data_IF_342997670641
#
_entry.id   IF_342997670641
#
_cell.length_a   1.000
_cell.length_b   1.000
_cell.length_c   1.000
_cell.angle_alpha   90.00
_cell.angle_beta   90.00
_cell.angle_gamma   90.00
#
_symmetry.space_group_name_H-M   'P 1'
#
loop_
_entity.id
_entity.type
_entity.pdbx_description
1 polymer ?
#
# COMPACT_ATOMS: atom_id res chain seq x y z
N UNK A 1 56.94 -22.86 19.21
CA UNK A 1 56.96 -21.53 20.56
C UNK A 1 55.81 -21.08 20.56
N UNK A 2 54.77 -21.16 21.27
CA UNK A 2 52.95 -21.04 20.72
C UNK A 2 53.58 -19.45 22.22
N UNK A 3 52.86 -18.43 21.42
CA UNK A 3 52.32 -16.48 21.72
C UNK A 3 51.47 -16.41 21.99
N UNK A 4 50.85 -16.66 22.95
CA UNK A 4 49.22 -16.47 23.69
C UNK A 4 48.77 -15.00 23.20
N UNK A 5 47.37 -15.12 23.36
CA UNK A 5 47.03 -13.77 22.46
C UNK A 5 46.41 -12.87 24.22
N UNK A 6 46.04 -11.22 23.67
CA UNK A 6 45.29 -10.56 24.63
C UNK A 6 44.02 -10.98 23.63
N UNK A 7 42.66 -11.08 24.59
CA UNK A 7 41.19 -10.07 25.00
C UNK A 7 41.00 -9.32 24.17
N UNK A 8 40.32 -9.36 23.02
CA UNK A 8 39.79 -8.02 22.48
C UNK A 8 38.20 -7.74 23.08
N UNK A 9 38.53 -6.70 24.47
CA UNK A 9 37.59 -6.55 25.18
C UNK A 9 36.39 -5.68 24.50
N UNK A 10 35.22 -6.20 25.02
CA UNK A 10 33.79 -6.25 24.96
C UNK A 10 33.51 -4.65 25.30
N UNK A 11 33.77 -3.60 24.54
CA UNK A 11 32.96 -2.28 24.70
C UNK A 11 33.00 -1.81 22.77
N UNK A 12 31.54 -1.16 22.50
CA UNK A 12 30.43 -0.24 22.79
C UNK A 12 28.91 -1.30 23.00
N UNK A 13 28.15 -1.69 23.57
CA UNK A 13 26.78 -1.78 23.25
C UNK A 13 26.37 -0.19 23.88
N UNK A 14 25.87 0.69 23.38
CA UNK A 14 25.33 1.73 23.12
C UNK A 14 24.02 1.10 23.67
N UNK A 15 23.82 1.11 25.11
CA UNK A 15 21.97 1.04 24.86
C UNK A 15 21.56 2.44 25.12
N UNK A 16 20.46 2.77 23.93
CA UNK A 16 19.74 4.31 23.30
C UNK A 16 18.47 4.21 24.31
N UNK A 17 18.95 4.42 25.81
CA UNK A 17 17.47 4.76 26.68
C UNK A 17 16.81 5.60 25.92
N UNK A 18 15.46 5.03 25.54
CA UNK A 18 14.56 6.04 25.39
C UNK A 18 14.00 6.95 26.65
N UNK A 19 14.30 8.22 26.38
CA UNK A 19 13.37 9.08 26.96
C UNK A 19 12.28 8.75 26.84
N UNK A 20 11.28 9.06 28.06
CA UNK A 20 9.47 9.11 27.83
C UNK A 20 9.21 10.54 27.42
N UNK A 21 8.71 10.15 26.69
CA UNK A 21 7.39 11.65 25.62
C UNK A 21 6.29 11.80 26.71
N UNK A 22 6.21 12.79 26.90
CA UNK A 22 4.83 13.32 27.79
C UNK A 22 3.14 12.76 27.14
N UNK A 23 2.26 12.49 27.47
CA UNK A 23 1.45 12.51 26.01
C UNK A 23 1.24 13.72 25.49
N UNK A 24 1.03 13.50 24.42
CA UNK A 24 0.32 14.74 23.54
C UNK A 24 -1.25 14.72 23.88
N UNK A 25 -1.45 16.48 24.31
CA UNK A 25 -2.66 16.63 24.41
C UNK A 25 -3.35 17.27 23.69
N UNK A 26 -3.45 16.27 22.63
CA UNK A 26 -4.18 16.39 21.07
C UNK A 26 -5.78 16.04 21.23
N UNK A 27 -6.34 17.03 21.17
CA UNK A 27 -7.98 16.96 21.53
C UNK A 27 -8.06 15.61 20.09
N UNK A 28 -8.65 14.51 20.20
CA UNK A 28 -9.11 13.48 19.52
C UNK A 28 -10.60 14.21 19.11
N UNK A 29 -10.56 14.66 18.09
CA UNK A 29 -12.01 14.36 17.24
C UNK A 29 -12.70 12.51 17.46
N UNK A 30 -13.96 12.51 17.78
CA UNK A 30 -14.46 11.21 17.95
C UNK A 30 -14.69 10.61 16.32
N UNK A 31 -14.73 9.57 15.94
CA UNK A 31 -14.78 8.64 14.74
C UNK A 31 -16.26 9.10 14.49
N UNK A 32 -16.31 9.47 13.15
CA UNK A 32 -17.68 10.15 12.44
C UNK A 32 -18.67 8.67 12.56
N UNK A 33 -19.88 8.66 13.35
CA UNK A 33 -20.36 7.06 13.04
C UNK A 33 -20.68 7.15 11.31
N UNK A 34 -20.40 5.83 10.73
CA UNK A 34 -20.82 5.10 9.68
C UNK A 34 -22.66 4.86 9.63
N UNK A 35 -22.91 5.87 8.35
CA UNK A 35 -24.54 5.65 8.16
C UNK A 35 -24.74 4.68 7.87
N UNK A 36 -25.68 3.96 7.98
CA UNK A 36 -26.39 2.73 7.45
C UNK A 36 -27.07 3.48 6.66
N UNK A 37 -26.78 2.92 5.25
CA UNK A 37 -27.32 2.77 4.00
C UNK A 37 -28.84 2.05 4.08
N UNK A 38 -29.94 2.48 4.99
CA UNK A 38 -31.04 1.24 4.68
C UNK A 38 -31.37 1.72 3.31
N UNK A 39 -32.11 0.36 2.53
CA UNK A 39 -32.64 0.54 1.82
C UNK A 39 -34.10 1.13 1.17
N UNK A 40 -33.81 1.81 -0.15
CA UNK A 40 -35.47 1.93 -0.84
C UNK A 40 -35.51 0.83 -2.30
N UNK A 41 -36.39 0.17 -1.96
CA UNK A 41 -36.71 -0.34 -3.17
C UNK A 41 -37.47 0.04 -4.46
N UNK A 42 -37.26 0.33 -5.30
CA UNK A 42 -38.23 0.66 -6.57
C UNK A 42 -37.68 0.00 -7.78
N UNK A 43 -38.35 -1.04 -7.95
CA UNK A 43 -38.71 -1.60 -9.15
C UNK A 43 -38.99 -0.76 -10.61
N UNK A 44 -38.43 -0.81 -11.21
CA UNK A 44 -38.50 -0.01 -12.66
C UNK A 44 -37.58 -0.97 -13.73
N UNK A 45 -38.18 -2.05 -14.44
CA UNK A 45 -37.34 -2.96 -15.39
C UNK A 45 -37.49 -1.95 -16.54
N UNK A 46 -36.01 -1.41 -16.97
CA UNK A 46 -35.99 -0.80 -17.63
C UNK A 46 -34.25 -2.14 -18.49
N UNK A 47 -33.78 -2.14 -19.58
CA UNK A 47 -32.53 -2.56 -20.11
C UNK A 47 -31.37 -1.57 -20.14
N UNK A 48 -30.91 -1.89 -19.05
CA UNK A 48 -29.64 -1.18 -18.63
C UNK A 48 -28.68 -1.71 -19.34
N UNK A 49 -27.67 -1.39 -19.96
CA UNK A 49 -26.70 -1.84 -20.30
C UNK A 49 -25.47 -2.00 -19.18
N UNK A 50 -25.00 -3.47 -18.63
CA UNK A 50 -24.65 -3.77 -17.28
C UNK A 50 -23.55 -2.69 -17.59
N UNK A 51 -22.52 -1.84 -16.40
CA UNK A 51 -21.29 -1.42 -16.50
C UNK A 51 -21.33 0.03 -16.18
N UNK A 52 -22.19 0.46 -15.78
CA UNK A 52 -21.26 1.82 -15.03
C UNK A 52 -22.43 2.19 -13.43
N UNK A 53 -21.27 1.54 -12.55
CA UNK A 53 -22.07 1.68 -10.89
C UNK A 53 -21.38 3.43 -10.84
N UNK A 54 -21.12 4.47 -10.73
CA UNK A 54 -20.68 5.59 -10.09
C UNK A 54 -20.19 4.98 -9.04
N UNK A 55 -18.19 4.96 -8.72
CA UNK A 55 -17.90 5.03 -7.78
C UNK A 55 -18.42 5.93 -6.72
N UNK A 56 -18.03 6.17 -5.54
CA UNK A 56 -18.08 6.89 -4.31
C UNK A 56 -17.08 8.66 -5.25
N UNK A 57 -15.90 8.04 -5.92
CA UNK A 57 -15.12 9.00 -5.69
C UNK A 57 -15.34 9.51 -7.48
N UNK A 58 -16.18 8.96 -8.40
CA UNK A 58 -16.43 9.19 -9.42
C UNK A 58 -15.34 8.81 -10.92
N UNK A 59 -15.09 9.65 -11.90
CA UNK A 59 -14.31 9.01 -12.61
C UNK A 59 -13.34 9.74 -11.98
N UNK A 60 -12.31 9.70 -11.13
CA UNK A 60 -10.88 10.72 -10.94
C UNK A 60 -10.02 9.48 -11.15
N UNK A 61 -9.02 10.21 -12.05
CA UNK A 61 -7.73 9.31 -12.20
C UNK A 61 -6.67 10.12 -11.04
N UNK A 62 -6.16 8.91 -10.26
CA UNK A 62 -5.48 9.33 -9.14
C UNK A 62 -3.55 9.22 -9.50
N UNK A 63 -2.85 9.65 -8.68
CA UNK A 63 -1.44 8.94 -8.67
C UNK A 63 -1.17 7.87 -8.25
N UNK A 64 -0.49 6.97 -8.52
CA UNK A 64 -0.06 5.34 -8.44
C UNK A 64 1.17 5.57 -8.15
N UNK A 65 2.15 4.85 -6.83
CA UNK A 65 3.19 5.18 -6.42
C UNK A 65 3.53 3.55 -5.73
N UNK A 66 4.22 3.13 -6.14
CA UNK A 66 4.90 1.90 -5.81
C UNK A 66 6.25 2.05 -5.27
N UNK A 67 6.65 1.66 -4.32
CA UNK A 67 8.06 0.82 -3.44
C UNK A 67 8.38 -0.13 -3.41
N UNK A 68 9.54 -0.71 -3.76
CA UNK A 68 9.82 -1.83 -3.54
C UNK A 68 11.17 -1.69 -2.25
N UNK A 69 11.19 -2.54 -1.20
CA UNK A 69 12.57 -3.27 -0.43
C UNK A 69 13.36 -3.28 -0.22
N UNK A 70 13.16 -4.55 -1.68
CA UNK A 70 13.76 -5.23 -1.83
C UNK A 70 15.48 -5.09 -2.70
N UNK A 71 16.40 -4.70 -2.22
CA UNK A 71 17.74 -3.63 -2.94
C UNK A 71 17.93 -4.37 -3.74
N UNK A 72 17.95 -5.42 -4.09
CA UNK A 72 18.87 -6.58 -4.98
C UNK A 72 17.86 -6.25 -6.39
N UNK A 73 16.47 -5.89 -6.36
CA UNK A 73 15.84 -5.61 -7.67
C UNK A 73 15.82 -4.45 -7.93
N UNK A 74 15.52 -4.52 -9.87
CA UNK A 74 15.64 -3.31 -9.95
C UNK A 74 13.97 -2.60 -10.57
N UNK A 75 13.66 -2.99 -9.75
CA UNK A 75 11.92 -2.45 -9.32
C UNK A 75 12.23 -2.11 -8.27
N UNK A 76 12.64 -0.71 -8.25
CA UNK A 76 12.40 -0.34 -7.20
C UNK A 76 11.78 0.90 -6.27
N UNK A 77 11.34 2.31 -7.12
CA UNK A 77 10.42 3.03 -7.21
C UNK A 77 9.61 3.34 -8.91
N UNK A 78 8.25 2.81 -9.37
CA UNK A 78 7.42 2.96 -10.16
C UNK A 78 6.39 3.85 -9.74
N UNK A 79 5.83 5.09 -10.82
CA UNK A 79 5.03 6.02 -10.27
C UNK A 79 4.12 5.62 -11.58
N UNK A 80 2.64 6.33 -11.70
CA UNK A 80 2.33 5.97 -12.57
C UNK A 80 0.59 7.01 -12.39
N UNK A 81 -0.01 7.31 -13.56
CA UNK A 81 -1.05 7.88 -13.34
C UNK A 81 -2.42 6.82 -13.93
N UNK A 82 -3.42 6.58 -12.71
CA UNK A 82 -4.32 5.17 -13.18
C UNK A 82 -5.29 5.69 -14.21
N UNK A 83 -6.39 4.96 -14.70
CA UNK A 83 -7.08 4.86 -15.48
C UNK A 83 -8.64 4.83 -14.54
N UNK A 84 -9.26 5.92 -14.05
CA UNK A 84 -10.38 6.06 -13.37
C UNK A 84 -10.00 5.39 -11.80
N UNK A 85 -11.07 5.75 -10.64
CA UNK A 85 -10.94 6.05 -9.49
C UNK A 85 -9.82 4.96 -8.70
N UNK A 86 -9.84 4.96 -7.26
CA UNK A 86 -9.15 4.34 -6.31
C UNK A 86 -10.15 3.41 -6.27
N UNK A 87 -11.28 3.23 -6.66
CA UNK A 87 -12.22 1.68 -6.13
C UNK A 87 -11.78 0.46 -6.81
N UNK A 88 -11.83 0.88 -8.20
CA UNK A 88 -10.87 -0.09 -9.46
C UNK A 88 -9.18 -0.25 -9.01
N UNK A 89 -8.83 0.78 -8.79
CA UNK A 89 -6.92 0.89 -8.25
C UNK A 89 -7.13 -0.59 -7.34
N UNK A 90 -7.98 -0.36 -6.26
CA UNK A 90 -7.55 -1.51 -4.71
C UNK A 90 -8.02 -2.63 -5.64
N UNK A 91 -9.03 -2.95 -6.20
CA UNK A 91 -9.62 -4.20 -7.03
C UNK A 91 -8.78 -4.99 -7.59
N UNK A 92 -8.11 -4.21 -8.99
CA UNK A 92 -6.79 -4.79 -9.47
C UNK A 92 -5.89 -5.00 -8.69
N UNK A 93 -5.12 -4.17 -7.66
CA UNK A 93 -4.11 -4.74 -6.48
C UNK A 93 -4.72 -6.09 -5.61
N UNK A 94 -6.04 -6.02 -5.67
CA UNK A 94 -6.20 -7.32 -4.95
C UNK A 94 -5.51 -8.44 -5.62
N UNK A 95 -5.93 -8.08 -6.99
CA UNK A 95 -5.97 -9.47 -8.21
C UNK A 95 -4.42 -9.29 -8.04
N UNK A 96 -3.57 -8.42 -8.10
CA UNK A 96 -2.01 -8.55 -8.45
C UNK A 96 -1.54 -9.08 -6.75
N UNK A 97 -1.92 -8.89 -5.60
CA UNK A 97 -1.61 -9.65 -4.60
C UNK A 97 -2.03 -11.87 -4.33
N UNK A 98 -3.10 -12.04 -5.04
CA UNK A 98 -3.60 -13.06 -5.08
C UNK A 98 -2.97 -13.99 -6.10
N UNK A 99 -2.57 -13.29 -7.18
CA UNK A 99 -1.54 -13.88 -8.35
C UNK A 99 -0.31 -14.22 -7.43
N UNK A 100 0.22 -13.52 -6.19
CA UNK A 100 1.36 -13.77 -5.43
C UNK A 100 2.54 -13.13 -6.21
N UNK A 101 2.24 -12.04 -6.92
CA UNK A 101 3.28 -11.82 -7.32
C UNK A 101 4.36 -10.91 -6.71
N UNK A 102 4.26 -10.62 -5.29
CA UNK A 102 5.11 -10.12 -4.13
C UNK A 102 5.01 -10.66 -3.08
N UNK A 103 6.19 -10.99 -2.46
CA UNK A 103 6.18 -12.07 -1.18
C UNK A 103 5.70 -11.39 -0.46
N UNK A 104 5.48 -10.05 0.39
CA UNK A 104 4.70 -9.22 1.22
C UNK A 104 4.64 -7.83 0.53
N UNK A 105 3.76 -7.36 1.07
CA UNK A 105 2.48 -5.76 1.18
C UNK A 105 3.31 -5.55 2.79
N UNK A 106 4.14 -4.89 2.87
CA UNK A 106 4.71 -3.93 3.62
C UNK A 106 3.50 -3.07 4.44
N UNK A 107 3.12 -2.03 3.48
CA UNK A 107 2.54 -1.05 3.97
C UNK A 107 1.39 -0.29 2.74
N UNK A 108 0.37 -0.28 2.54
CA UNK A 108 -0.38 0.42 1.36
C UNK A 108 -1.33 1.84 2.26
N UNK A 109 -1.17 2.83 1.86
CA UNK A 109 -2.16 3.97 1.95
C UNK A 109 -3.03 4.71 0.23
N UNK A 110 -4.00 4.74 0.95
CA UNK A 110 -5.36 5.27 -0.24
C UNK A 110 -5.70 6.16 0.35
N UNK A 111 -5.95 7.02 -0.65
CA UNK A 111 -6.93 8.64 -0.62
C UNK A 111 -7.68 8.57 -1.91
N UNK A 112 -8.62 9.05 -1.96
CA UNK A 112 -9.41 10.06 -2.97
C UNK A 112 -8.48 10.19 -4.34
N UNK A 113 -6.95 10.95 -3.83
CA UNK A 113 -6.52 10.98 -5.09
C UNK A 113 -4.98 10.59 -5.07
N UNK A 114 -4.59 9.29 -4.69
CA UNK A 114 -3.44 8.99 -4.38
C UNK A 114 -4.17 7.49 -4.23
N UNK A 115 -2.91 6.48 -4.18
CA UNK A 115 -2.53 5.16 -3.96
C UNK A 115 -1.03 4.84 -3.69
N UNK A 116 -0.49 4.67 -2.87
CA UNK A 116 0.51 4.16 -2.60
C UNK A 116 1.09 2.73 -1.79
N UNK A 117 1.84 2.13 -2.08
CA UNK A 117 2.00 0.92 -1.60
C UNK A 117 3.46 0.33 -1.85
N UNK A 118 3.73 -0.30 -0.34
CA UNK A 118 5.46 -0.50 -0.32
C UNK A 118 5.12 -2.02 0.08
N UNK A 119 6.07 -2.81 -1.02
CA UNK A 119 6.08 -4.28 -1.21
C UNK A 119 7.26 -4.80 -0.90
N UNK A 120 7.89 -6.24 -1.29
CA UNK A 120 8.93 -6.89 -0.78
C UNK A 120 8.69 -7.88 -2.41
N UNK A 121 9.55 -7.55 -3.17
CA UNK A 121 9.70 -8.46 -4.36
C UNK A 121 11.32 -8.85 -4.71
N UNK A 122 11.33 -9.80 -4.89
CA UNK A 122 12.67 -10.47 -5.23
C UNK A 122 12.82 -10.34 -7.00
N UNK A 123 11.78 -10.54 -7.51
CA UNK A 123 11.50 -10.10 -9.07
C UNK A 123 11.79 -8.89 -9.65
N UNK A 124 12.36 -9.26 -10.61
CA UNK A 124 13.10 -8.02 -12.08
C UNK A 124 11.82 -7.33 -12.25
N UNK A 125 12.04 -6.19 -13.09
CA UNK A 125 10.87 -5.48 -13.59
C UNK A 125 10.27 -5.86 -14.35
N UNK A 126 10.95 -6.68 -15.53
CA UNK A 126 10.26 -7.62 -16.82
C UNK A 126 8.92 -8.47 -15.90
N UNK A 127 9.24 -8.89 -15.48
CA UNK A 127 8.47 -9.48 -14.25
C UNK A 127 7.41 -9.52 -13.97
N UNK A 128 7.29 -7.57 -13.45
CA UNK A 128 6.10 -7.27 -12.16
C UNK A 128 5.55 -6.52 -13.36
N UNK A 129 6.22 -5.67 -14.09
CA UNK A 129 5.88 -4.60 -14.87
C UNK A 129 4.37 -5.12 -15.88
N UNK A 130 4.26 -6.81 -15.93
CA UNK A 130 3.35 -7.13 -16.62
C UNK A 130 2.08 -7.12 -15.73
N UNK A 131 2.17 -7.11 -14.48
CA UNK A 131 1.12 -7.36 -13.40
C UNK A 131 0.89 -6.04 -13.00
N UNK A 132 2.14 -4.86 -12.57
CA UNK A 132 1.68 -3.53 -11.76
C UNK A 132 1.21 -2.56 -12.92
N UNK A 133 1.36 -2.41 -14.47
CA UNK A 133 0.64 -1.98 -15.43
C UNK A 133 -0.57 -2.53 -15.82
N UNK A 134 -1.05 -3.50 -15.46
CA UNK A 134 -2.33 -3.81 -15.46
C UNK A 134 -3.54 -3.27 -14.21
N UNK A 135 -2.78 -3.03 -13.35
CA UNK A 135 -3.63 -2.13 -12.25
C UNK A 135 -3.74 -0.87 -13.21
N UNK A 136 -4.97 -0.47 -13.50
CA UNK A 136 -4.89 0.99 -14.53
C UNK A 136 -6.44 1.40 -14.80
#
# INVERSE_FOLDING_TARGET
MAATRPDASQADQQSAAATPREPSSAPTRPAERCADASESTNSADTDFPLLYRPTVHGDTDIDIIWHNLYADSDFSVFRKRSEGPIERILTDFAGVVQAGVFEEVVSLSASKYMFTVTVVCSKQWDEVSKFVMSVL
#
